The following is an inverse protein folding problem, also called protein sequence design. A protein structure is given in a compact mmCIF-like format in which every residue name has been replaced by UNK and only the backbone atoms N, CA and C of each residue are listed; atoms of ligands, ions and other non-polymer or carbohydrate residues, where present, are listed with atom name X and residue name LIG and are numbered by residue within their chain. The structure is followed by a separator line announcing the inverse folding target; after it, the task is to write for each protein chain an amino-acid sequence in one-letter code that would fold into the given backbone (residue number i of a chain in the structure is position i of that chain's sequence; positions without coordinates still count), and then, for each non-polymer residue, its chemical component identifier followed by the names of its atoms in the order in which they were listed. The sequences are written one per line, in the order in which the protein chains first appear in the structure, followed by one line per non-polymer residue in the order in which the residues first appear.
data_IF_519561587275
#
_entry.id   IF_519561587275
#
_cell.length_a   1.000
_cell.length_b   1.000
_cell.length_c   1.000
_cell.angle_alpha   90.00
_cell.angle_beta   90.00
_cell.angle_gamma   90.00
#
_symmetry.space_group_name_H-M   'P 1'
#
loop_
_entity.id
_entity.type
_entity.pdbx_description
1 polymer ?
#
# COMPACT_ATOMS: atom_id res chain seq x y z
N UNK A 1 10.77 10.05 3.58
CA UNK A 1 9.60 10.10 4.56
C UNK A 1 9.53 8.77 5.42
N UNK A 2 9.55 8.97 6.88
CA UNK A 2 9.54 8.31 8.19
C UNK A 2 8.57 7.27 7.44
N UNK A 3 8.78 5.43 7.45
CA UNK A 3 7.91 4.79 6.80
C UNK A 3 6.62 4.70 7.83
N UNK A 4 7.21 5.01 8.52
CA UNK A 4 5.62 5.59 9.79
C UNK A 4 4.14 5.96 9.45
N UNK A 5 4.85 7.33 8.78
CA UNK A 5 4.08 8.19 8.17
C UNK A 5 3.07 7.80 7.17
N UNK A 6 4.06 7.23 6.10
CA UNK A 6 3.43 6.58 4.79
C UNK A 6 2.58 5.27 5.75
N UNK A 7 2.41 4.40 6.40
CA UNK A 7 1.67 3.61 6.97
C UNK A 7 0.33 4.66 7.80
N UNK A 8 0.76 5.66 8.24
CA UNK A 8 -0.37 6.66 8.49
C UNK A 8 -1.19 7.20 7.76
N UNK A 9 -0.83 7.36 6.33
CA UNK A 9 -1.77 7.86 5.59
C UNK A 9 -2.70 6.92 4.58
N UNK A 10 -2.35 5.40 4.60
CA UNK A 10 -2.43 4.33 4.25
C UNK A 10 -3.25 4.17 5.61
N UNK A 11 -3.47 4.21 6.53
CA UNK A 11 -4.31 3.74 7.30
C UNK A 11 -5.60 4.75 7.40
N UNK A 12 -5.56 5.94 7.29
CA UNK A 12 -6.46 7.10 7.26
C UNK A 12 -6.98 6.83 5.73
N UNK A 13 -6.72 6.55 4.45
CA UNK A 13 -7.12 6.04 3.49
C UNK A 13 -8.44 5.24 3.45
N UNK A 14 -7.66 3.70 4.42
CA UNK A 14 -8.33 2.48 4.72
C UNK A 14 -9.43 3.07 5.44
N UNK A 15 -9.68 3.97 6.08
CA UNK A 15 -10.65 4.85 7.26
C UNK A 15 -11.61 5.12 6.34
N UNK A 16 -11.40 6.12 5.36
CA UNK A 16 -12.04 6.44 4.42
C UNK A 16 -13.14 6.14 3.83
N UNK A 17 -12.52 5.08 3.09
CA UNK A 17 -13.50 3.91 2.03
C UNK A 17 -13.78 3.01 3.30
N UNK A 18 -13.95 2.55 4.17
CA UNK A 18 -14.39 1.58 4.67
C UNK A 18 -13.92 0.37 5.18
N UNK A 19 -12.97 -0.10 4.84
CA UNK A 19 -11.87 -1.21 5.26
C UNK A 19 -12.26 -1.22 6.56
N UNK A 20 -12.57 -2.85 6.74
CA UNK A 20 -12.84 -3.62 8.05
C UNK A 20 -11.09 -3.53 9.26
N UNK A 21 -10.99 -3.72 10.10
CA UNK A 21 -10.21 -3.45 11.09
C UNK A 21 -8.99 -4.59 10.54
N UNK A 22 -9.43 -5.96 10.09
CA UNK A 22 -8.61 -6.89 9.60
C UNK A 22 -7.96 -6.77 8.34
N UNK A 23 -8.61 -5.91 7.72
CA UNK A 23 -7.97 -5.52 6.20
C UNK A 23 -6.74 -4.88 6.66
N UNK A 24 -7.29 -3.62 7.61
CA UNK A 24 -6.61 -2.61 7.42
C UNK A 24 -5.32 -3.26 8.28
N UNK A 25 -5.52 -3.86 9.50
CA UNK A 25 -3.99 -4.41 10.06
C UNK A 25 -3.41 -5.32 9.08
N UNK A 26 -3.90 -6.24 8.05
CA UNK A 26 -3.03 -7.01 7.34
C UNK A 26 -1.97 -6.03 6.59
N UNK A 27 -2.59 -4.85 6.03
CA UNK A 27 -2.27 -3.91 4.79
C UNK A 27 -0.99 -3.14 5.82
N UNK A 28 -1.03 -2.40 7.07
CA UNK A 28 -0.07 -2.01 7.85
C UNK A 28 1.27 -3.28 7.93
N UNK A 29 0.72 -4.52 8.49
CA UNK A 29 1.92 -5.33 8.47
C UNK A 29 2.54 -5.15 7.20
N UNK A 30 1.75 -5.49 5.75
CA UNK A 30 2.17 -6.24 4.71
C UNK A 30 3.50 -4.67 4.14
N UNK A 31 2.63 -3.70 4.60
CA UNK A 31 3.46 -2.35 4.46
C UNK A 31 4.96 -2.42 5.44
N UNK A 32 4.75 -2.34 6.69
CA UNK A 32 6.02 -2.28 7.63
C UNK A 32 6.66 -3.74 7.08
N UNK A 33 6.80 -4.41 6.49
CA UNK A 33 7.72 -5.80 6.28
C UNK A 33 8.15 -5.39 4.60
N UNK A 34 7.28 -4.32 3.67
CA UNK A 34 7.73 -4.29 2.53
C UNK A 34 8.82 -2.75 2.90
N UNK A 35 8.55 -1.87 3.78
CA UNK A 35 9.83 -1.09 4.12
C UNK A 35 10.78 -1.35 4.58
N UNK A 36 11.05 -3.07 4.79
CA UNK A 36 12.52 -3.54 5.66
C UNK A 36 13.25 -4.82 4.15
N UNK A 37 12.21 -5.04 3.25
CA UNK A 37 12.22 -5.81 2.16
C UNK A 37 12.86 -5.19 0.48
N UNK A 38 12.17 -3.96 0.82
CA UNK A 38 12.30 -3.21 -1.38
C UNK A 38 12.84 -1.97 -0.35
N UNK A 39 13.29 -1.49 -1.76
CA UNK A 39 14.22 -0.09 -1.61
C UNK A 39 12.40 0.77 -2.23
N UNK A 40 13.29 2.25 -2.27
CA UNK A 40 11.53 2.97 -2.35
C UNK A 40 11.50 3.13 -3.75
N UNK A 41 12.52 2.35 -4.83
CA UNK A 41 12.36 2.44 -6.25
C UNK A 41 11.64 1.43 -6.15
N UNK A 42 11.60 0.06 -5.88
CA UNK A 42 11.06 -1.54 -6.04
C UNK A 42 9.45 -1.44 -5.67
N UNK A 43 9.58 -0.42 -4.71
CA UNK A 43 8.14 -0.02 -4.33
C UNK A 43 7.26 0.55 -5.08
N UNK A 44 8.22 1.34 -5.29
CA UNK A 44 7.07 2.12 -6.56
C UNK A 44 6.92 1.77 -8.29
N UNK A 45 7.81 0.80 -8.32
CA UNK A 45 8.10 0.27 -9.83
C UNK A 45 6.78 -0.76 -9.90
N UNK A 46 6.74 -1.68 -8.97
CA UNK A 46 5.80 -2.74 -8.91
C UNK A 46 4.59 -2.48 -7.88
N UNK A 47 4.74 -1.38 -7.26
CA UNK A 47 3.38 -1.12 -6.74
C UNK A 47 2.80 -0.47 -7.87
N UNK A 48 3.18 0.62 -7.85
CA UNK A 48 2.26 1.15 -9.51
C UNK A 48 2.51 0.77 -11.00
N UNK A 49 3.17 -0.54 -11.09
CA UNK A 49 2.76 -1.37 -12.68
C UNK A 49 1.89 -2.39 -12.46
N UNK A 50 1.75 -2.53 -11.25
CA UNK A 50 0.39 -3.70 -10.50
C UNK A 50 -1.34 -2.52 -10.52
N UNK A 51 -1.11 -1.72 -9.99
CA UNK A 51 -2.00 -0.50 -10.12
C UNK A 51 -2.48 -0.66 -11.33
N UNK A 52 -1.48 -0.07 -12.31
CA UNK A 52 -2.22 0.43 -13.61
C UNK A 52 -2.40 -0.60 -14.58
N UNK A 53 -1.69 -1.99 -13.86
CA UNK A 53 -2.29 -3.04 -15.51
C UNK A 53 -3.76 -3.59 -14.95
N UNK A 54 -4.46 -3.29 -13.56
CA UNK A 54 -5.98 -3.13 -13.10
C UNK A 54 -6.79 -2.21 -14.37
N UNK A 55 -6.42 -1.09 -14.64
CA UNK A 55 -7.05 -0.16 -15.33
C UNK A 55 -6.90 -0.88 -17.15
N UNK A 56 -5.86 -1.82 -17.58
CA UNK A 56 -5.96 -2.06 -18.97
C UNK A 56 -6.49 -3.18 -19.13
N UNK A 57 -7.65 -3.57 -18.44
CA UNK A 57 -8.39 -4.79 -17.91
C UNK A 57 -9.73 -4.43 -18.26
N UNK A 58 -10.07 -3.69 -18.59
CA UNK A 58 -11.45 -3.32 -18.66
C UNK A 58 -11.91 -2.47 -20.27
N UNK A 59 -11.20 -3.31 -20.99
CA UNK A 59 -11.79 -2.94 -23.05
C UNK A 59 -12.67 -4.14 -23.18
#
# INVERSE_FOLDING_TARGET
MYNRQAIGYMLLACKEVGLDKEIAKKLYRLMYWQFDLKTEEEAEEQGLDWYYSLEEGDQ
#
